data_IF_253245663389
#
_entry.id   IF_253245663389
#
_cell.length_a   1.000
_cell.length_b   1.000
_cell.length_c   1.000
_cell.angle_alpha   90.00
_cell.angle_beta   90.00
_cell.angle_gamma   90.00
#
_symmetry.space_group_name_H-M   'P 1'
#
loop_
_entity.id
_entity.type
_entity.pdbx_description
1 polymer ?
#
# COMPACT_ATOMS: atom_id res chain seq x y z
N UNK A 1 -7.59 19.20 -1.33
CA UNK A 1 -6.49 17.82 -2.34
C UNK A 1 -7.41 16.45 -1.14
N UNK A 2 -7.99 15.26 -2.25
CA UNK A 2 -8.39 14.05 -1.84
C UNK A 2 -8.06 13.10 -1.75
N UNK A 3 -6.51 13.03 -0.63
CA UNK A 3 -6.00 11.85 -0.54
C UNK A 3 -6.32 10.89 0.37
N UNK A 4 -6.15 9.44 -0.05
CA UNK A 4 -6.78 8.61 0.44
C UNK A 4 -5.50 7.57 1.65
N UNK A 5 -6.25 7.71 2.55
CA UNK A 5 -5.23 7.40 4.26
C UNK A 5 -5.52 6.25 3.86
N UNK A 6 -4.11 5.11 3.62
CA UNK A 6 -4.18 3.96 3.86
C UNK A 6 -2.69 2.99 4.46
N UNK A 7 -2.80 2.55 4.73
CA UNK A 7 -1.26 1.41 5.62
C UNK A 7 -0.97 0.74 5.12
N UNK A 8 0.44 1.59 4.37
CA UNK A 8 1.80 0.67 3.60
C UNK A 8 2.64 0.02 4.15
N UNK A 9 2.82 -1.21 3.87
CA UNK A 9 3.69 -2.07 4.04
C UNK A 9 5.08 -1.72 3.45
N UNK A 10 6.34 -1.75 4.51
CA UNK A 10 7.42 -1.12 3.99
C UNK A 10 8.29 -2.10 4.30
N UNK A 11 8.86 -2.39 3.00
CA UNK A 11 10.54 -3.72 3.39
C UNK A 11 11.80 -2.32 3.95
N UNK A 12 12.27 -3.34 4.80
CA UNK A 12 13.88 -2.89 5.21
C UNK A 12 14.43 -4.07 5.36
N UNK A 13 16.11 -3.55 4.18
CA UNK A 13 16.74 -5.13 4.32
C UNK A 13 18.03 -4.36 5.28
N UNK A 14 18.79 -4.92 6.08
CA UNK A 14 19.66 -5.23 6.46
C UNK A 14 20.13 -6.25 6.73
N UNK A 15 21.50 -6.21 7.11
CA UNK A 15 22.84 -6.86 7.32
C UNK A 15 22.19 -8.13 8.96
N UNK A 16 21.87 -9.34 9.04
CA UNK A 16 21.47 -10.42 9.67
C UNK A 16 22.27 -10.09 10.95
N UNK A 17 23.54 -10.58 10.64
CA UNK A 17 25.01 -10.31 11.40
C UNK A 17 25.99 -9.58 10.77
N UNK A 18 26.92 -9.04 11.95
CA UNK A 18 28.19 -8.66 11.61
C UNK A 18 28.70 -9.61 11.11
N UNK A 19 29.84 -9.43 9.71
CA UNK A 19 30.61 -10.71 9.13
C UNK A 19 29.68 -11.34 8.29
N UNK A 20 28.70 -11.56 7.72
CA UNK A 20 28.22 -12.42 7.15
C UNK A 20 27.13 -11.19 5.91
N UNK A 21 27.18 -12.31 4.67
CA UNK A 21 26.64 -11.47 3.80
C UNK A 21 25.48 -11.90 3.61
N UNK A 22 24.76 -12.16 4.63
CA UNK A 22 23.41 -12.50 4.68
C UNK A 22 22.35 -11.70 4.84
N UNK A 23 21.37 -11.38 4.07
CA UNK A 23 20.49 -9.91 4.11
C UNK A 23 19.35 -10.58 4.50
N UNK A 24 19.00 -9.50 5.58
CA UNK A 24 17.60 -9.86 6.36
C UNK A 24 16.72 -8.56 6.39
N UNK A 25 15.23 -8.88 5.20
CA UNK A 25 14.49 -8.64 4.79
C UNK A 25 13.49 -7.96 6.46
N UNK A 26 12.86 -6.99 6.88
CA UNK A 26 11.88 -6.71 7.64
C UNK A 26 11.22 -6.00 7.55
N UNK A 27 9.87 -6.04 8.07
CA UNK A 27 8.51 -5.78 7.11
C UNK A 27 7.57 -4.66 8.18
N UNK A 28 7.50 -3.11 8.17
CA UNK A 28 6.82 -2.53 9.14
C UNK A 28 5.82 -1.68 8.69
N UNK A 29 5.02 -1.30 8.92
CA UNK A 29 3.50 -0.58 8.41
C UNK A 29 3.63 0.78 8.89
N UNK A 30 3.41 1.61 7.69
CA UNK A 30 3.00 2.86 8.52
C UNK A 30 2.68 3.74 7.61
N UNK A 31 1.44 5.04 7.62
CA UNK A 31 0.71 5.59 7.07
C UNK A 31 1.15 6.42 6.00
N UNK A 32 0.37 6.46 4.96
CA UNK A 32 0.50 6.37 3.65
C UNK A 32 -0.62 7.32 3.00
N UNK A 33 -0.56 8.32 2.80
CA UNK A 33 -1.66 9.22 1.54
C UNK A 33 -1.50 9.50 0.44
N UNK A 34 -2.54 8.78 -0.17
CA UNK A 34 -2.66 8.49 -1.79
C UNK A 34 -3.05 9.52 -2.34
N UNK A 35 -3.43 10.44 -3.38
CA UNK A 35 -3.80 11.06 -4.26
C UNK A 35 -4.55 9.91 -5.35
N UNK A 36 -5.49 9.77 -5.66
CA UNK A 36 -6.10 9.07 -6.56
C UNK A 36 -6.04 9.54 -7.80
N UNK A 37 -5.75 10.45 -8.25
CA UNK A 37 -5.41 11.28 -9.60
C UNK A 37 -3.94 10.81 -9.99
N UNK A 38 -3.18 10.14 -8.77
CA UNK A 38 -2.08 9.45 -9.64
C UNK A 38 -1.94 8.30 -9.79
N UNK A 39 -2.64 7.84 -9.64
CA UNK A 39 -2.56 5.86 -9.04
C UNK A 39 -3.16 5.76 -10.76
N UNK A 40 -1.91 4.71 -11.12
CA UNK A 40 -2.13 4.27 -12.90
C UNK A 40 -2.75 2.82 -12.27
N UNK A 41 -2.77 1.77 -12.12
CA UNK A 41 -3.25 0.80 -11.46
C UNK A 41 -3.13 0.07 -10.18
N UNK A 42 -4.10 -1.20 -9.98
CA UNK A 42 -4.23 -1.59 -8.84
C UNK A 42 -4.09 -3.34 -9.10
N UNK A 43 -3.35 -3.68 -8.03
CA UNK A 43 -3.72 -5.36 -8.15
C UNK A 43 -3.50 -6.24 -6.77
N UNK A 44 -3.80 -7.27 -6.96
CA UNK A 44 -4.04 -7.91 -5.74
C UNK A 44 -1.89 -7.96 -5.62
N UNK A 45 -1.73 -8.12 -4.38
CA UNK A 45 -0.31 -8.51 -4.24
C UNK A 45 0.07 -9.48 -3.21
N UNK A 46 -0.17 -10.51 -4.31
CA UNK A 46 -0.06 -12.05 -3.67
C UNK A 46 1.48 -12.17 -2.81
N UNK A 47 2.08 -11.97 -3.40
CA UNK A 47 3.88 -12.04 -3.00
C UNK A 47 3.84 -11.61 -1.09
N UNK A 48 3.09 -10.26 -0.93
CA UNK A 48 2.73 -10.15 0.52
C UNK A 48 2.10 -10.83 1.14
N UNK A 49 0.71 -11.51 0.11
CA UNK A 49 0.02 -12.35 1.11
C UNK A 49 0.95 -13.27 1.65
N UNK A 50 1.97 -13.85 0.83
CA UNK A 50 2.24 -15.22 1.17
C UNK A 50 3.34 -14.91 2.19
N UNK A 51 3.67 -13.48 2.25
CA UNK A 51 4.86 -12.85 3.49
C UNK A 51 4.42 -13.01 5.01
N UNK A 52 2.66 -12.49 4.67
CA UNK A 52 2.11 -12.80 5.65
C UNK A 52 1.85 -14.39 6.43
N UNK A 53 1.55 -14.96 5.21
CA UNK A 53 1.28 -16.74 5.59
C UNK A 53 2.69 -17.27 6.10
N UNK A 54 3.66 -16.95 6.05
CA UNK A 54 5.41 -17.00 6.55
C UNK A 54 5.66 -16.30 7.57
N UNK A 55 4.76 -15.60 8.00
CA UNK A 55 4.82 -14.66 9.23
C UNK A 55 5.89 -13.54 9.43
N UNK A 56 6.24 -13.21 8.45
CA UNK A 56 7.42 -12.00 7.82
C UNK A 56 6.82 -10.85 8.17
N UNK A 57 5.48 -10.54 8.69
CA UNK A 57 4.93 -9.37 8.72
C UNK A 57 4.53 -8.98 10.32
N UNK A 58 4.41 -7.84 11.02
CA UNK A 58 3.53 -7.46 12.22
C UNK A 58 2.68 -8.14 12.36
N UNK A 59 2.91 -9.05 13.66
CA UNK A 59 1.99 -9.70 14.52
C UNK A 59 0.70 -9.57 14.67
N UNK A 60 0.35 -8.10 14.13
CA UNK A 60 -0.70 -7.85 14.76
C UNK A 60 -1.92 -7.80 13.51
N UNK A 61 -1.42 -8.12 12.52
CA UNK A 61 -2.26 -8.57 11.22
C UNK A 61 -2.88 -10.04 11.18
N UNK A 62 -4.10 -9.53 10.59
CA UNK A 62 -4.89 -10.96 10.55
C UNK A 62 -4.30 -12.22 9.52
N UNK A 63 -4.34 -13.05 10.08
CA UNK A 63 -3.53 -13.85 8.79
C UNK A 63 -4.92 -14.10 7.44
N UNK A 64 -5.74 -13.46 7.33
CA UNK A 64 -7.04 -12.95 6.55
C UNK A 64 -6.69 -12.11 5.55
N UNK A 65 -6.14 -10.91 5.84
CA UNK A 65 -5.63 -9.60 5.77
C UNK A 65 -5.23 -9.90 4.17
N UNK A 66 -5.73 -9.18 3.35
CA UNK A 66 -5.25 -9.17 1.99
C UNK A 66 -4.18 -7.75 1.56
N UNK A 67 -4.01 -7.87 0.21
CA UNK A 67 -2.63 -6.41 0.10
C UNK A 67 -2.98 -5.89 -0.93
N UNK A 68 -2.70 -4.77 -1.39
CA UNK A 68 -2.71 -4.25 -2.62
C UNK A 68 -2.20 -3.47 -3.40
N UNK A 69 -1.13 -3.76 -4.26
CA UNK A 69 0.11 -2.95 -4.94
C UNK A 69 -0.73 -2.11 -6.04
N UNK A 70 -0.06 -1.16 -5.40
CA UNK A 70 -0.40 0.57 -6.21
C UNK A 70 0.41 0.75 -7.21
N UNK A 71 0.25 1.20 -8.49
CA UNK A 71 1.24 1.80 -9.17
C UNK A 71 1.10 3.55 -9.36
N UNK A 72 1.49 4.18 -8.40
CA UNK A 72 1.43 5.90 -8.67
C UNK A 72 2.24 6.41 -10.41
N UNK A 73 1.98 7.12 -10.71
CA UNK A 73 2.85 8.01 -11.08
C UNK A 73 2.54 9.53 -11.31
N UNK A 74 3.95 10.20 -10.79
CA UNK A 74 3.58 12.00 -10.44
C UNK A 74 4.81 12.04 -11.23
N UNK A 75 4.37 12.52 -13.50
CA UNK A 75 5.31 12.79 -13.67
C UNK A 75 6.22 11.79 -14.19
N UNK A 76 7.44 12.74 -13.95
CA UNK A 76 9.05 11.82 -14.19
C UNK A 76 9.14 10.38 -13.47
N UNK A 77 8.38 9.77 -12.85
CA UNK A 77 8.53 8.88 -11.61
C UNK A 77 7.74 8.19 -11.47
N UNK A 78 7.97 6.80 -12.03
CA UNK A 78 6.60 5.55 -11.34
C UNK A 78 7.02 4.97 -10.35
N UNK A 79 6.63 4.94 -9.22
CA UNK A 79 6.73 3.87 -8.25
C UNK A 79 5.76 3.09 -7.94
N UNK A 80 6.10 2.12 -6.86
CA UNK A 80 4.99 1.34 -6.65
C UNK A 80 4.65 0.87 -5.38
N UNK A 81 3.86 1.07 -4.35
CA UNK A 81 3.58 0.65 -2.99
C UNK A 81 2.92 -0.59 -2.34
N UNK A 82 2.96 -0.84 -1.40
CA UNK A 82 1.65 -1.97 -1.11
C UNK A 82 1.13 -1.58 0.18
N UNK A 83 -0.03 -1.29 -0.27
CA UNK A 83 -1.06 -1.15 0.91
C UNK A 83 -2.16 -2.59 1.61
N UNK A 84 -2.38 -2.24 2.82
CA UNK A 84 -3.02 -3.32 3.67
C UNK A 84 -4.49 -3.28 3.16
N UNK A 85 -4.96 -4.08 2.86
CA UNK A 85 -6.56 -4.19 2.30
C UNK A 85 -6.61 -4.76 0.71
N UNK A 86 -8.01 -5.41 0.54
CA UNK A 86 -7.88 -5.85 -1.02
C UNK A 86 -8.26 -4.88 -2.02
N UNK A 87 -7.69 -4.72 -3.13
CA UNK A 87 -7.99 -4.04 -4.54
C UNK A 87 -9.36 -3.64 -4.19
N UNK A 88 -10.52 -4.20 -4.18
CA UNK A 88 -11.83 -4.01 -4.29
C UNK A 88 -11.74 -2.84 -2.87
N UNK A 89 -11.46 -2.81 -1.94
CA UNK A 89 -11.86 -2.31 -0.98
C UNK A 89 -11.13 -0.96 -1.03
N UNK A 90 -9.86 -1.09 -1.14
CA UNK A 90 -8.81 0.52 -1.80
C UNK A 90 -9.64 0.86 -3.12
N UNK A 91 -10.12 0.32 -4.03
CA UNK A 91 -11.02 1.09 -5.01
C UNK A 91 -12.01 1.69 -4.36
N UNK A 92 -13.15 1.02 -4.01
CA UNK A 92 -14.24 1.90 -3.32
C UNK A 92 -13.62 3.20 -2.44
N UNK A 93 -12.94 2.52 -1.69
CA UNK A 93 -12.39 4.29 -1.11
C UNK A 93 -11.81 5.74 -1.78
N UNK A 94 -11.43 5.35 -2.58
CA UNK A 94 -10.96 6.02 -3.85
C UNK A 94 -11.71 7.27 -4.44
N UNK A 95 -12.83 5.67 -4.75
CA UNK A 95 -13.81 6.25 -5.61
C UNK A 95 -14.78 7.21 -4.83
N UNK A 96 -15.36 6.83 -3.75
CA UNK A 96 -16.12 7.75 -2.79
C UNK A 96 -15.38 9.06 -2.39
N UNK A 97 -14.11 8.65 -2.31
CA UNK A 97 -13.45 10.18 -2.17
C UNK A 97 -13.29 11.26 -3.36
N UNK A 98 -13.37 10.92 -4.78
CA UNK A 98 -13.72 11.61 -6.27
C UNK A 98 -15.38 12.09 -5.96
N UNK A 99 -16.11 11.12 -5.42
CA UNK A 99 -17.76 11.37 -5.80
C UNK A 99 -17.48 12.46 -5.04
N UNK A 100 -17.09 12.38 -3.60
CA UNK A 100 -17.48 13.70 -2.50
C UNK A 100 -16.84 14.65 -3.01
N UNK A 101 -15.40 14.61 -3.99
CA UNK A 101 -14.95 16.26 -4.17
C UNK A 101 -16.03 16.55 -5.29
N UNK A 102 -16.55 15.96 -6.51
CA UNK A 102 -17.37 16.51 -7.53
C UNK A 102 -18.61 16.39 -6.86
N UNK A 103 -19.34 15.85 -5.68
CA UNK A 103 -20.56 17.36 -5.29
C UNK A 103 -20.07 18.27 -4.48
N UNK A 104 -18.95 18.12 -3.94
CA UNK A 104 -18.50 19.85 -3.32
C UNK A 104 -18.40 20.48 -4.28
N UNK A 105 -17.71 20.60 -5.40
CA UNK A 105 -17.60 21.66 -6.42
C UNK A 105 -19.13 22.10 -7.11
N UNK A 106 -20.44 20.74 -7.17
CA UNK A 106 -21.08 20.92 -7.41
C UNK A 106 -22.06 22.53 -6.63
N UNK A 107 -22.03 21.48 -5.79
CA UNK A 107 -22.75 22.77 -4.57
C UNK A 107 -22.22 24.25 -4.48
N UNK A 108 -21.33 24.35 -4.90
CA UNK A 108 -20.31 25.61 -4.81
C UNK A 108 -20.19 26.53 -5.61
#
# INVERSE_FOLDING_TARGET
>A
MNNVKRTEVVSKRSLANEGTAVMKETYTLREVYINPEHVVCMRSDNLMKRRLAENLLPNDLDQRQEFTKIYINRGHAGLDITVVGSPSLIQNKMFETALEHKREILKG
#
